data_IF_840276660035
#
_entry.id   IF_840276660035
#
_cell.length_a   1.000
_cell.length_b   1.000
_cell.length_c   1.000
_cell.angle_alpha   90.00
_cell.angle_beta   90.00
_cell.angle_gamma   90.00
#
_symmetry.space_group_name_H-M   'P 1'
#
loop_
_entity.id
_entity.type
_entity.pdbx_description
1 polymer ?
#
# COMPACT_ATOMS: atom_id res chain seq x y z
N UNK A 1 7.53 29.90 13.47
CA UNK A 1 6.88 28.94 14.43
C UNK A 1 6.98 28.22 14.98
N UNK A 2 6.44 27.08 16.09
CA UNK A 2 7.65 26.42 17.11
C UNK A 2 7.74 24.76 16.03
N UNK A 3 8.22 24.38 15.51
CA UNK A 3 8.73 23.14 14.92
C UNK A 3 8.15 21.63 15.50
N UNK A 4 7.82 21.95 16.81
CA UNK A 4 7.64 21.22 17.92
C UNK A 4 6.23 20.59 17.63
N UNK A 5 5.25 21.53 17.44
CA UNK A 5 3.46 21.01 17.36
C UNK A 5 3.23 20.84 16.19
N UNK A 6 4.05 20.93 14.93
CA UNK A 6 4.00 20.37 13.43
C UNK A 6 4.17 19.13 13.98
N UNK A 7 4.90 18.50 14.62
CA UNK A 7 5.09 16.96 14.94
C UNK A 7 4.13 16.29 15.97
N UNK A 8 4.33 16.68 16.51
CA UNK A 8 3.14 16.25 17.37
C UNK A 8 1.80 16.22 16.54
N UNK A 9 1.00 17.16 15.95
CA UNK A 9 0.08 17.50 15.19
C UNK A 9 0.13 16.23 13.59
N UNK A 10 1.11 15.84 13.36
CA UNK A 10 1.50 15.14 12.46
C UNK A 10 1.18 13.33 12.88
N UNK A 11 1.73 13.51 13.84
CA UNK A 11 1.83 11.86 14.76
C UNK A 11 0.54 11.47 15.39
N UNK A 12 -0.01 12.65 15.57
CA UNK A 12 -1.55 12.22 16.27
C UNK A 12 -2.76 12.58 15.10
N UNK A 13 -2.33 13.32 14.21
CA UNK A 13 -3.31 13.23 13.19
C UNK A 13 -3.65 11.37 12.07
N UNK A 14 -2.29 10.67 12.16
CA UNK A 14 -2.35 9.67 11.48
C UNK A 14 -2.73 8.47 12.32
N UNK A 15 -2.22 8.44 13.77
CA UNK A 15 -2.78 7.60 14.56
C UNK A 15 -4.38 7.39 15.08
N UNK A 16 -4.88 8.96 14.82
CA UNK A 16 -6.37 8.98 14.89
C UNK A 16 -7.19 8.66 14.15
N UNK A 17 -6.99 8.86 12.55
CA UNK A 17 -7.46 8.35 11.99
C UNK A 17 -7.19 6.65 11.28
N UNK A 18 -6.07 5.80 11.63
CA UNK A 18 -6.07 4.79 12.09
C UNK A 18 -6.94 4.42 12.74
N UNK A 19 -7.07 4.77 13.97
CA UNK A 19 -7.73 4.11 15.00
C UNK A 19 -9.47 4.44 14.61
N UNK A 20 -9.77 5.39 14.17
CA UNK A 20 -10.91 5.58 14.02
C UNK A 20 -11.39 4.68 12.84
N UNK A 21 -10.76 4.64 11.56
CA UNK A 21 -11.19 3.95 10.46
C UNK A 21 -11.07 1.66 10.89
N UNK A 22 -10.38 1.43 12.09
CA UNK A 22 -10.58 0.43 12.85
C UNK A 22 -11.80 0.21 13.49
N UNK A 23 -11.52 1.29 14.27
CA UNK A 23 -13.44 1.64 14.82
C UNK A 23 -14.31 1.58 13.98
N UNK A 24 -14.57 2.76 13.22
CA UNK A 24 -15.44 2.82 12.28
C UNK A 24 -15.71 1.25 11.42
N UNK A 25 -15.31 0.39 11.95
CA UNK A 25 -15.29 -1.13 10.33
C UNK A 25 -15.22 -0.92 9.49
N UNK A 26 -14.45 0.33 8.65
CA UNK A 26 -13.93 0.21 7.18
C UNK A 26 -13.10 -0.44 6.90
N UNK A 27 -12.33 -1.02 7.94
CA UNK A 27 -11.18 -1.76 7.93
C UNK A 27 -10.66 -2.99 8.46
N UNK A 28 -10.28 -4.02 8.62
CA UNK A 28 -10.41 -4.82 10.13
C UNK A 28 -8.37 -4.91 10.33
N UNK A 29 -8.16 -4.51 11.99
CA UNK A 29 -6.80 -4.66 12.48
C UNK A 29 -5.61 -5.49 11.20
N UNK A 30 -6.11 -6.34 11.46
CA UNK A 30 -5.43 -7.47 10.40
C UNK A 30 -4.69 -6.78 9.53
N UNK A 31 -5.84 -6.35 8.65
CA UNK A 31 -5.63 -5.99 7.28
C UNK A 31 -4.56 -4.56 7.88
N UNK A 32 -4.79 -3.79 8.28
CA UNK A 32 -4.34 -2.22 8.62
C UNK A 32 -2.89 -2.83 8.90
N UNK A 33 -2.05 -3.61 9.14
CA UNK A 33 -1.04 -4.65 10.30
C UNK A 33 -0.46 -5.10 8.12
N UNK A 34 -0.91 -5.64 7.98
CA UNK A 34 0.02 -6.05 6.77
C UNK A 34 0.08 -5.20 5.98
N UNK A 35 -1.09 -3.99 5.45
CA UNK A 35 -1.05 -2.89 4.92
C UNK A 35 0.24 -2.14 5.02
N UNK A 36 0.27 -1.81 6.43
CA UNK A 36 1.73 -1.00 7.12
C UNK A 36 2.79 -1.81 6.60
N UNK A 37 3.06 -2.93 7.25
CA UNK A 37 4.20 -3.97 6.18
C UNK A 37 4.66 -3.57 5.03
N UNK A 38 3.81 -3.81 4.15
CA UNK A 38 3.44 -3.53 2.74
C UNK A 38 4.24 -2.05 2.19
N UNK A 39 3.76 -1.23 2.94
CA UNK A 39 4.51 0.24 2.59
C UNK A 39 5.35 0.81 3.30
N UNK A 40 5.95 0.24 4.58
CA UNK A 40 7.89 0.12 5.04
C UNK A 40 8.66 -0.90 4.37
N UNK A 41 8.22 -2.01 3.69
CA UNK A 41 9.07 -2.50 3.01
C UNK A 41 8.81 -1.64 1.53
N UNK A 42 7.95 -1.27 0.94
CA UNK A 42 8.38 0.15 -0.02
C UNK A 42 9.61 0.82 -0.48
N UNK A 43 10.21 0.93 0.65
CA UNK A 43 10.96 1.69 0.94
C UNK A 43 12.40 1.49 1.10
N UNK A 44 12.51 -0.12 1.07
CA UNK A 44 13.39 -0.61 0.82
C UNK A 44 14.43 -0.56 -0.67
N UNK A 45 13.23 -0.03 -1.56
CA UNK A 45 13.86 0.28 -3.10
C UNK A 45 14.93 1.41 -3.68
N UNK A 46 16.07 1.30 -3.78
CA UNK A 46 17.11 2.48 -3.69
C UNK A 46 17.21 3.41 -4.58
N UNK A 47 16.20 2.68 -6.02
CA UNK A 47 16.01 3.54 -7.31
C UNK A 47 14.84 4.30 -7.01
N UNK A 48 14.78 5.48 -7.28
CA UNK A 48 13.35 6.50 -7.38
C UNK A 48 12.45 5.66 -8.66
N UNK A 49 13.37 5.47 -9.64
CA UNK A 49 12.86 4.61 -10.94
C UNK A 49 12.12 3.37 -10.77
N UNK A 50 12.67 3.02 -10.05
CA UNK A 50 11.78 1.36 -9.21
C UNK A 50 10.85 1.29 -8.54
N UNK A 51 10.78 2.39 -7.97
CA UNK A 51 10.05 3.31 -7.04
C UNK A 51 8.66 3.44 -7.72
N UNK A 52 9.32 4.41 -8.70
CA UNK A 52 7.97 5.11 -9.65
C UNK A 52 7.28 3.77 -10.55
N UNK A 53 7.62 2.90 -10.85
CA UNK A 53 7.82 1.87 -12.05
C UNK A 53 6.62 0.50 -11.00
N UNK A 54 6.99 0.55 -9.96
CA UNK A 54 6.19 -0.37 -8.86
C UNK A 54 4.96 0.51 -8.63
N UNK A 55 4.78 1.65 -8.38
CA UNK A 55 3.82 2.58 -8.07
C UNK A 55 2.68 2.36 -9.40
N UNK A 56 3.29 2.87 -10.72
CA UNK A 56 2.45 2.37 -11.66
C UNK A 56 1.74 0.93 -11.90
N UNK A 57 2.71 0.19 -11.59
CA UNK A 57 2.20 -1.62 -11.55
C UNK A 57 1.22 -1.83 -10.72
N UNK A 58 1.08 -0.92 -9.26
CA UNK A 58 0.17 -1.17 -7.94
C UNK A 58 -1.00 -0.95 -8.31
N UNK A 59 -1.45 0.21 -9.31
CA UNK A 59 -2.46 0.64 -9.83
C UNK A 59 -3.44 -0.30 -10.40
N UNK A 60 -3.13 -0.82 -11.98
CA UNK A 60 -3.56 -2.30 -12.00
C UNK A 60 -4.04 -3.40 -11.27
N UNK A 61 -2.83 -3.60 -10.41
CA UNK A 61 -2.94 -4.81 -9.79
C UNK A 61 -4.10 -4.48 -8.72
N UNK A 62 -4.40 -3.45 -8.10
CA UNK A 62 -5.38 -2.69 -6.79
C UNK A 62 -6.72 -2.91 -7.76
N UNK A 63 -7.13 -2.51 -9.09
CA UNK A 63 -8.00 -2.34 -9.57
C UNK A 63 -8.83 -4.01 -10.47
N UNK A 64 -8.00 -4.79 -10.28
CA UNK A 64 -8.00 -6.46 -10.54
C UNK A 64 -8.33 -6.88 -8.97
N UNK A 65 -7.49 -6.58 -8.42
CA UNK A 65 -7.77 -7.52 -7.03
C UNK A 65 -9.17 -6.86 -6.32
N UNK A 66 -9.29 -5.31 -6.58
CA UNK A 66 -11.01 -4.39 -6.32
C UNK A 66 -12.55 -5.45 -7.12
N UNK A 67 -11.71 -5.69 -7.92
CA UNK A 67 -13.13 -6.56 -9.12
C UNK A 67 -13.41 -8.04 -8.62
N UNK A 68 -11.84 -8.72 -8.57
CA UNK A 68 -11.90 -9.93 -8.13
C UNK A 68 -11.53 -10.94 -7.08
N UNK A 69 -11.11 -9.74 -5.75
CA UNK A 69 -10.25 -10.43 -4.44
C UNK A 69 -9.01 -11.06 -4.78
N UNK A 70 -8.96 -11.66 -3.96
CA UNK A 70 -7.59 -12.54 -4.26
C UNK A 70 -7.39 -13.38 -5.69
N UNK A 71 -8.34 -13.74 -6.43
CA UNK A 71 -8.09 -14.49 -8.00
C UNK A 71 -7.50 -13.54 -9.03
N UNK A 72 -7.98 -12.10 -8.56
CA UNK A 72 -7.62 -10.74 -9.09
C UNK A 72 -5.97 -9.90 -9.31
N UNK A 73 -5.52 -10.68 -8.26
CA UNK A 73 -3.99 -10.54 -7.81
C UNK A 73 -3.28 -11.67 -7.83
N UNK A 74 -3.92 -12.99 -8.10
CA UNK A 74 -3.26 -14.10 -8.91
C UNK A 74 -2.90 -14.13 -10.13
N UNK A 75 -4.20 -13.44 -10.68
CA UNK A 75 -4.40 -13.76 -12.20
C UNK A 75 -3.12 -12.63 -13.07
N UNK A 76 -3.64 -11.17 -12.30
CA UNK A 76 -2.44 -10.31 -11.93
C UNK A 76 -0.66 -10.54 -12.23
N UNK A 77 -0.56 -11.58 -11.20
CA UNK A 77 0.67 -11.85 -10.66
C UNK A 77 1.59 -12.93 -12.42
N UNK A 78 0.02 -13.70 -12.41
CA UNK A 78 0.65 -14.99 -13.64
C UNK A 78 0.94 -13.99 -15.09
N UNK A 79 0.21 -13.21 -15.17
CA UNK A 79 0.22 -11.97 -16.11
C UNK A 79 1.21 -11.36 -16.17
N UNK A 80 1.94 -10.86 -14.87
CA UNK A 80 2.94 -10.56 -14.44
C UNK A 80 4.06 -11.10 -15.02
N UNK A 81 4.36 -12.40 -14.35
CA UNK A 81 5.50 -13.24 -14.71
C UNK A 81 5.15 -13.52 -16.20
N UNK A 82 4.43 -14.20 -17.12
CA UNK A 82 4.36 -14.22 -18.35
C UNK A 82 4.95 -13.29 -19.27
N UNK A 83 4.92 -11.62 -18.89
CA UNK A 83 5.56 -10.96 -19.81
C UNK A 83 6.94 -10.97 -19.45
N UNK A 84 6.97 -11.69 -17.72
CA UNK A 84 8.36 -10.94 -17.82
C UNK A 84 9.80 -12.30 -18.68
N UNK A 85 8.79 -13.60 -18.54
CA UNK A 85 9.43 -14.83 -19.43
C UNK A 85 9.40 -14.79 -20.56
N UNK A 86 8.46 -13.69 -21.42
CA UNK A 86 8.10 -13.59 -22.66
C UNK A 86 9.69 -12.43 -23.34
N UNK A 87 10.26 -11.99 -22.60
CA UNK A 87 11.13 -11.09 -22.50
C UNK A 87 12.36 -11.40 -22.27
#
# INVERSE_FOLDING_TARGET
MPRSIGYALSFVGTLVIGQAAVEAGIVSAAMVIVVSITAICSFVFPSYDLSNAIRILHFPFMVTAASFGLLGILTGLFGLAMHMNNL
#
